data_IF_922469700555
#
_entry.id   IF_922469700555
#
_cell.length_a   1.000
_cell.length_b   1.000
_cell.length_c   1.000
_cell.angle_alpha   90.00
_cell.angle_beta   90.00
_cell.angle_gamma   90.00
#
_symmetry.space_group_name_H-M   'P 1'
#
loop_
_entity.id
_entity.type
_entity.pdbx_description
1 polymer ?
#
# COMPACT_ATOMS: atom_id res chain seq x y z
N UNK A 1 8.17 21.93 12.97
CA UNK A 1 7.30 21.86 12.12
C UNK A 1 5.92 21.98 12.80
N UNK A 2 5.41 23.08 12.53
CA UNK A 2 3.61 22.79 13.43
C UNK A 2 3.20 22.06 13.13
N UNK A 3 2.43 20.79 14.23
CA UNK A 3 1.38 20.16 13.97
C UNK A 3 0.17 19.55 14.22
N UNK A 4 -0.41 21.14 13.91
CA UNK A 4 -2.04 21.55 15.06
C UNK A 4 -3.20 21.94 13.56
N UNK A 5 -2.48 21.10 12.34
CA UNK A 5 -3.69 21.01 11.38
C UNK A 5 -4.66 19.75 11.17
N UNK A 6 -4.37 19.04 11.99
CA UNK A 6 -5.47 17.81 12.13
C UNK A 6 -6.39 18.13 13.38
N UNK A 7 -6.50 19.23 13.51
CA UNK A 7 -7.48 19.70 14.71
C UNK A 7 -8.74 19.60 14.38
N UNK A 8 -9.38 18.43 13.79
CA UNK A 8 -10.89 18.77 13.40
C UNK A 8 -11.88 20.32 14.43
N UNK A 9 -12.36 21.02 13.36
CA UNK A 9 -13.21 21.93 13.85
C UNK A 9 -14.40 21.30 14.70
N UNK A 10 -14.41 21.99 15.97
CA UNK A 10 -15.57 21.51 17.14
C UNK A 10 -16.85 22.82 17.05
N UNK A 11 -18.23 22.27 16.48
CA UNK A 11 -19.08 23.24 16.09
C UNK A 11 -19.77 23.67 17.41
N UNK A 12 -20.06 22.38 18.34
CA UNK A 12 -21.11 22.65 19.63
C UNK A 12 -19.96 22.12 20.98
N UNK A 13 -19.24 23.14 21.70
CA UNK A 13 -18.50 22.49 22.58
C UNK A 13 -17.42 21.38 22.25
N UNK A 14 -17.16 20.34 23.05
CA UNK A 14 -16.27 19.67 22.65
C UNK A 14 -16.66 18.89 21.84
N UNK A 15 -17.98 18.96 20.64
CA UNK A 15 -18.16 18.09 19.58
C UNK A 15 -17.86 18.33 18.35
N UNK A 16 -17.39 17.25 17.48
CA UNK A 16 -17.06 17.54 15.63
C UNK A 16 -17.49 17.53 15.27
N UNK A 17 -17.93 18.83 13.99
CA UNK A 17 -18.78 18.35 12.77
C UNK A 17 -18.98 17.10 12.26
N UNK A 18 -17.96 15.95 12.39
CA UNK A 18 -18.28 14.38 12.45
C UNK A 18 -19.51 13.92 12.99
N UNK A 19 -18.66 14.19 14.33
CA UNK A 19 -19.88 13.82 15.46
C UNK A 19 -21.49 14.18 15.21
N UNK A 20 -21.09 14.95 15.32
CA UNK A 20 -22.96 15.88 15.13
C UNK A 20 -23.32 15.17 14.06
N UNK A 21 -22.70 15.05 12.60
CA UNK A 21 -23.81 14.57 11.34
C UNK A 21 -23.65 13.05 12.03
N UNK A 22 -22.83 12.44 12.84
CA UNK A 22 -23.25 11.10 13.17
C UNK A 22 -24.35 10.66 13.87
N UNK A 23 -24.41 11.58 15.21
CA UNK A 23 -25.50 12.08 15.85
C UNK A 23 -26.80 11.74 15.07
N UNK A 24 -27.07 12.82 14.08
CA UNK A 24 -27.97 13.09 13.31
C UNK A 24 -28.53 11.71 12.74
N UNK A 25 -27.74 11.43 12.00
CA UNK A 25 -28.10 10.47 11.47
C UNK A 25 -28.35 9.38 12.52
N UNK A 26 -27.86 8.87 13.07
CA UNK A 26 -28.02 7.85 14.52
C UNK A 26 -29.32 8.01 15.15
N UNK A 27 -29.53 9.38 15.40
CA UNK A 27 -31.42 9.76 15.86
C UNK A 27 -32.01 9.53 14.64
N UNK A 28 -31.95 10.04 13.68
CA UNK A 28 -32.92 9.36 12.53
C UNK A 28 -33.13 8.00 12.38
N UNK A 29 -32.03 6.99 12.43
CA UNK A 29 -31.78 5.52 12.84
C UNK A 29 -33.07 4.69 13.79
N UNK A 30 -32.75 5.58 15.29
CA UNK A 30 -33.40 5.24 16.22
C UNK A 30 -34.96 5.66 16.22
N UNK A 31 -35.39 6.70 15.54
CA UNK A 31 -36.49 6.85 15.17
C UNK A 31 -37.32 6.32 14.17
N UNK A 32 -36.33 5.63 13.42
CA UNK A 32 -37.11 4.56 11.96
C UNK A 32 -37.19 3.17 12.99
N UNK A 33 -36.34 3.11 13.76
CA UNK A 33 -36.59 1.84 14.93
C UNK A 33 -37.61 1.96 15.74
N UNK A 34 -37.67 2.78 16.34
CA UNK A 34 -39.48 3.45 16.83
C UNK A 34 -40.59 3.16 16.26
N UNK A 35 -40.49 3.62 14.92
CA UNK A 35 -41.45 3.76 14.32
C UNK A 35 -42.10 2.26 13.69
N UNK A 36 -41.24 1.67 13.41
CA UNK A 36 -41.19 0.60 12.55
C UNK A 36 -41.41 -0.63 13.81
N UNK A 37 -40.71 -0.74 14.94
CA UNK A 37 -40.28 -1.92 15.63
C UNK A 37 -41.34 -2.28 16.56
N UNK A 38 -41.84 -2.87 17.37
CA UNK A 38 -42.65 -3.50 18.71
C UNK A 38 -41.67 -3.23 19.76
N UNK A 39 -42.49 -2.64 20.96
CA UNK A 39 -41.18 -1.95 22.18
C UNK A 39 -40.24 -2.81 22.48
N UNK A 40 -40.69 -4.00 23.02
CA UNK A 40 -39.21 -4.88 23.10
C UNK A 40 -38.44 -5.17 21.67
N UNK A 41 -38.11 -5.32 20.95
CA UNK A 41 -37.51 -4.74 20.02
C UNK A 41 -36.48 -3.82 19.79
N UNK A 42 -37.60 -2.86 19.81
CA UNK A 42 -36.86 -1.22 19.86
C UNK A 42 -35.78 -1.25 20.92
N UNK A 43 -36.40 -1.47 22.18
CA UNK A 43 -35.74 -1.66 23.33
C UNK A 43 -33.83 -2.29 22.80
N UNK A 44 -33.79 -3.03 22.60
CA UNK A 44 -32.91 -3.68 22.32
C UNK A 44 -32.36 -3.16 21.06
N UNK A 45 -32.80 -3.20 19.59
CA UNK A 45 -32.19 -2.44 18.33
C UNK A 45 -31.76 -1.03 18.88
N UNK A 46 -32.45 -0.01 19.70
CA UNK A 46 -32.63 0.78 19.99
C UNK A 46 -30.98 0.70 20.97
N UNK A 47 -30.58 0.21 21.94
CA UNK A 47 -29.91 0.07 23.00
C UNK A 47 -28.15 -0.17 22.24
N UNK A 48 -28.43 -1.43 21.04
CA UNK A 48 -27.83 -1.45 20.27
C UNK A 48 -26.95 -0.72 19.08
N UNK A 49 -27.72 0.30 18.62
CA UNK A 49 -27.71 1.31 17.86
C UNK A 49 -27.03 2.66 18.41
N UNK A 50 -27.44 2.73 19.61
CA UNK A 50 -26.86 3.93 20.38
C UNK A 50 -25.56 3.18 20.84
N UNK A 51 -25.00 2.40 21.23
CA UNK A 51 -24.01 2.01 21.67
C UNK A 51 -22.82 1.97 20.07
N UNK A 52 -23.35 1.74 19.18
CA UNK A 52 -22.56 2.06 17.41
C UNK A 52 -22.50 3.18 17.41
N UNK A 53 -23.74 3.84 17.55
CA UNK A 53 -23.30 5.43 17.52
C UNK A 53 -22.38 6.03 18.71
N UNK A 54 -21.98 6.09 19.51
CA UNK A 54 -21.51 6.09 20.65
C UNK A 54 -19.59 6.11 20.39
N UNK A 55 -19.85 4.65 19.98
CA UNK A 55 -18.44 3.97 19.34
C UNK A 55 -18.07 4.64 18.12
N UNK A 56 -18.72 4.97 17.43
CA UNK A 56 -18.47 5.53 15.83
C UNK A 56 -18.44 7.28 16.51
N UNK A 57 -18.73 7.82 16.81
CA UNK A 57 -18.59 9.15 17.29
C UNK A 57 -17.92 9.41 18.32
N UNK A 58 -17.67 8.78 19.18
CA UNK A 58 -16.49 9.37 20.26
C UNK A 58 -15.22 8.62 20.62
N UNK A 59 -15.36 7.25 19.85
CA UNK A 59 -14.17 6.33 20.29
C UNK A 59 -12.83 6.53 19.18
N UNK A 60 -11.97 6.81 19.59
CA UNK A 60 -10.33 6.84 19.17
C UNK A 60 -9.23 5.74 19.12
N UNK A 61 -8.97 5.35 17.93
CA UNK A 61 -8.19 4.19 17.68
C UNK A 61 -6.69 4.83 17.57
N UNK A 62 -5.64 4.68 18.23
CA UNK A 62 -4.10 5.34 17.94
C UNK A 62 -4.40 6.95 18.08
N UNK A 63 -5.29 7.64 18.37
CA UNK A 63 -5.49 9.12 17.99
C UNK A 63 -6.43 9.49 17.05
N UNK A 64 -6.70 8.34 15.84
CA UNK A 64 -7.12 8.64 14.70
C UNK A 64 -8.99 8.00 14.84
N UNK A 65 -9.58 9.05 14.21
CA UNK A 65 -11.11 8.56 14.36
C UNK A 65 -11.60 7.08 14.05
N UNK A 66 -12.61 6.54 14.27
CA UNK A 66 -12.58 5.28 14.35
C UNK A 66 -12.52 4.80 13.00
N UNK A 67 -14.15 5.62 12.28
CA UNK A 67 -14.36 5.35 11.17
C UNK A 67 -13.26 5.40 9.80
N UNK A 68 -12.13 5.59 10.17
CA UNK A 68 -11.03 5.45 9.51
C UNK A 68 -10.51 4.26 9.64
N UNK A 69 -10.51 3.92 10.52
CA UNK A 69 -9.82 2.68 11.22
C UNK A 69 -10.19 1.18 11.02
N UNK A 70 -12.38 1.60 10.98
CA UNK A 70 -12.77 0.70 9.85
C UNK A 70 -13.05 0.25 8.62
N UNK A 71 -12.94 1.65 8.10
CA UNK A 71 -13.20 1.42 6.66
C UNK A 71 -11.51 0.52 6.24
N UNK A 72 -10.48 0.70 7.37
CA UNK A 72 -9.23 0.09 6.35
C UNK A 72 -9.48 -0.97 7.31
N UNK A 73 -9.99 -1.71 8.01
CA UNK A 73 -10.10 -2.95 8.87
C UNK A 73 -11.42 -3.50 7.59
N UNK A 74 -11.97 -2.81 7.15
CA UNK A 74 -12.87 -3.63 6.25
C UNK A 74 -12.08 -3.77 4.72
N UNK A 75 -11.46 -3.17 4.73
CA UNK A 75 -10.49 -3.07 3.07
C UNK A 75 -9.14 -4.09 3.50
N UNK A 76 -8.95 -4.29 4.61
CA UNK A 76 -7.84 -5.26 4.72
C UNK A 76 -8.58 -6.70 5.02
N UNK A 77 -9.77 -6.99 5.28
CA UNK A 77 -10.39 -8.27 5.39
C UNK A 77 -10.33 -8.68 3.37
N UNK A 78 -11.32 -7.77 2.88
CA UNK A 78 -10.97 -7.68 1.50
C UNK A 78 -9.89 -8.03 0.90
N UNK A 79 -8.72 -7.98 1.26
CA UNK A 79 -7.18 -8.10 0.42
C UNK A 79 -6.87 -9.36 0.64
N UNK A 80 -6.39 -9.91 -0.52
CA UNK A 80 -5.73 -11.42 -0.92
C UNK A 80 -4.63 -11.54 -0.48
N UNK A 81 -4.61 -12.38 1.05
CA UNK A 81 -3.32 -12.93 1.53
C UNK A 81 -2.38 -13.00 0.85
N UNK A 82 -2.25 -13.14 -0.64
CA UNK A 82 -1.34 -13.76 -1.70
C UNK A 82 -0.99 -12.33 -1.90
N UNK A 83 -0.02 -11.60 -1.75
CA UNK A 83 0.95 -10.74 -2.52
C UNK A 83 1.64 -11.22 -3.78
N UNK A 84 1.39 -11.04 -4.77
CA UNK A 84 2.09 -11.65 -5.73
C UNK A 84 2.83 -10.05 -5.95
N UNK A 85 4.09 -10.27 -6.26
CA UNK A 85 4.97 -9.15 -6.73
C UNK A 85 4.23 -8.59 -8.32
N UNK A 86 3.17 -7.24 -8.71
CA UNK A 86 3.16 -6.80 -9.59
C UNK A 86 4.14 -5.84 -9.64
N UNK A 87 4.95 -6.02 -10.82
CA UNK A 87 5.74 -4.78 -11.25
C UNK A 87 4.47 -4.25 -11.90
N UNK A 88 4.15 -3.05 -11.14
CA UNK A 88 3.32 -2.34 -11.99
C UNK A 88 4.14 -1.24 -12.82
N UNK A 89 4.21 -1.73 -13.81
CA UNK A 89 4.57 -0.46 -14.85
C UNK A 89 3.26 0.22 -15.08
N UNK A 90 3.54 1.44 -14.57
CA UNK A 90 2.82 2.84 -14.95
C UNK A 90 2.40 2.55 -16.29
N UNK A 91 0.84 2.46 -16.59
CA UNK A 91 0.40 1.97 -18.06
C UNK A 91 0.76 3.81 -19.19
N UNK A 92 1.34 4.31 -18.59
CA UNK A 92 1.92 5.56 -19.20
C UNK A 92 3.23 5.23 -20.13
N UNK A 93 4.40 4.50 -19.52
CA UNK A 93 5.21 3.61 -19.95
C UNK A 93 5.35 3.02 -20.91
N UNK A 94 4.11 2.20 -21.02
CA UNK A 94 3.27 1.12 -21.79
C UNK A 94 2.93 1.60 -23.29
N UNK A 95 1.82 2.63 -22.92
CA UNK A 95 1.77 3.49 -23.89
C UNK A 95 2.83 4.39 -24.86
N UNK A 96 3.85 4.60 -24.08
CA UNK A 96 5.00 5.73 -24.59
C UNK A 96 5.94 4.25 -25.51
N UNK A 97 5.87 3.08 -25.65
CA UNK A 97 6.48 2.02 -25.75
C UNK A 97 5.52 1.33 -27.60
N UNK A 98 4.60 1.22 -27.41
CA UNK A 98 3.40 1.33 -28.59
C UNK A 98 3.71 2.18 -29.53
N UNK A 99 3.57 3.04 -29.38
CA UNK A 99 3.79 4.28 -30.52
C UNK A 99 4.93 4.36 -31.52
N UNK A 100 6.45 4.06 -31.18
CA UNK A 100 7.54 4.24 -31.90
C UNK A 100 7.57 3.34 -33.13
N UNK A 101 7.15 3.46 -33.96
CA UNK A 101 7.80 2.48 -35.51
C UNK A 101 9.16 2.65 -35.11
N UNK A 102 9.56 1.96 -34.59
CA UNK A 102 11.39 1.52 -34.95
C UNK A 102 11.79 1.97 -36.12
N UNK A 103 12.51 3.37 -36.46
CA UNK A 103 12.78 3.58 -37.85
C UNK A 103 14.26 2.04 -37.74
N UNK A 104 13.77 1.50 -38.56
CA UNK A 104 14.96 0.44 -38.63
C UNK A 104 15.84 1.38 -39.60
N UNK A 105 16.77 1.70 -38.65
CA UNK A 105 18.14 2.22 -38.85
C UNK A 105 18.63 0.82 -38.83
N UNK A 106 18.63 0.27 -40.37
CA UNK A 106 20.18 -0.32 -40.88
C UNK A 106 20.99 0.61 -40.88
N UNK A 107 22.04 0.11 -40.11
CA UNK A 107 23.50 0.53 -39.40
C UNK A 107 23.64 1.16 -38.38
N UNK A 108 23.58 0.43 -37.46
CA UNK A 108 24.56 0.40 -36.18
C UNK A 108 25.11 -1.25 -36.03
N UNK A 109 26.11 -1.24 -35.75
CA UNK A 109 26.89 -2.82 -35.79
C UNK A 109 26.18 -2.74 -34.07
N UNK A 110 25.29 -4.04 -34.14
CA UNK A 110 25.00 -4.36 -32.56
C UNK A 110 26.20 -4.32 -31.54
N UNK A 111 26.43 -3.65 -30.93
CA UNK A 111 27.23 -3.91 -29.69
C UNK A 111 27.02 -4.74 -28.48
N UNK A 112 27.25 -5.63 -28.97
CA UNK A 112 27.41 -7.20 -28.61
C UNK A 112 28.54 -6.80 -27.51
N UNK A 113 27.96 -6.75 -26.13
CA UNK A 113 28.71 -6.56 -25.15
C UNK A 113 29.54 -7.32 -24.97
N UNK A 114 31.25 -7.27 -24.72
CA UNK A 114 32.10 -8.34 -25.23
C UNK A 114 32.08 -9.36 -23.86
N UNK A 115 31.81 -10.94 -24.18
CA UNK A 115 32.10 -11.68 -23.82
C UNK A 115 32.51 -11.76 -22.58
N UNK A 116 33.64 -11.48 -22.46
CA UNK A 116 34.76 -11.16 -21.40
C UNK A 116 34.07 -10.50 -20.51
N UNK A 117 33.13 -10.96 -19.75
CA UNK A 117 32.18 -10.34 -18.60
C UNK A 117 32.68 -11.52 -18.10
N UNK A 118 32.42 -13.13 -18.47
CA UNK A 118 31.75 -14.21 -18.18
C UNK A 118 32.88 -14.65 -17.35
N UNK A 119 34.19 -14.60 -18.34
CA UNK A 119 35.37 -15.01 -18.42
C UNK A 119 36.19 -14.51 -16.69
N UNK A 120 35.98 -13.32 -16.76
CA UNK A 120 36.76 -12.35 -15.45
C UNK A 120 36.19 -12.62 -14.46
N UNK A 121 34.64 -12.92 -14.32
CA UNK A 121 33.74 -13.98 -12.94
C UNK A 121 34.16 -15.31 -12.81
N UNK A 122 34.61 -16.03 -13.93
CA UNK A 122 34.64 -17.02 -13.76
C UNK A 122 36.16 -17.42 -12.85
N UNK A 123 37.47 -16.64 -13.27
CA UNK A 123 38.22 -16.75 -12.75
C UNK A 123 38.45 -16.46 -12.14
N UNK A 124 37.59 -14.92 -11.37
CA UNK A 124 37.49 -14.53 -9.57
C UNK A 124 37.08 -15.60 -8.55
N UNK A 125 36.18 -16.23 -9.54
CA UNK A 125 35.50 -17.34 -8.94
C UNK A 125 36.41 -18.73 -8.67
N UNK A 126 36.70 -18.96 -9.42
CA UNK A 126 37.69 -19.91 -8.77
C UNK A 126 38.93 -19.76 -7.98
N UNK A 127 39.32 -18.25 -8.49
CA UNK A 127 40.45 -18.07 -6.90
C UNK A 127 39.98 -18.24 -5.69
N UNK A 128 38.54 -17.44 -5.49
CA UNK A 128 37.96 -17.80 -3.97
C UNK A 128 37.45 -19.09 -3.55
N UNK A 129 37.38 -19.89 -4.45
CA UNK A 129 37.35 -21.60 -3.85
C UNK A 129 38.36 -21.94 -4.01
N UNK A 130 39.38 -21.76 -4.82
CA UNK A 130 40.67 -22.64 -4.23
C UNK A 130 41.55 -21.73 -2.93
N UNK A 131 41.11 -20.74 -2.58
CA UNK A 131 41.85 -20.03 -1.31
C UNK A 131 42.70 -19.60 -1.60
N UNK A 132 42.90 -19.47 -3.13
CA UNK A 132 44.26 -18.35 -3.56
C UNK A 132 45.46 -19.24 -4.15
N UNK A 133 45.19 -20.96 -4.51
CA UNK A 133 46.00 -21.27 -4.79
C UNK A 133 45.95 -21.46 -6.44
N UNK A 134 45.13 -20.66 -7.19
CA UNK A 134 44.75 -20.13 -8.88
C UNK A 134 44.79 -19.24 -8.67
N UNK A 135 45.18 -18.17 -9.76
CA UNK A 135 45.83 -16.61 -9.90
C UNK A 135 45.74 -16.58 -11.18
N UNK A 136 45.07 -15.93 -11.98
CA UNK A 136 44.86 -16.15 -13.44
C UNK A 136 46.19 -15.19 -13.98
N UNK A 137 47.11 -14.21 -13.20
CA UNK A 137 48.07 -14.15 -13.38
C UNK A 137 49.39 -14.65 -13.77
N UNK A 138 49.52 -16.07 -12.98
CA UNK A 138 50.51 -16.86 -13.01
C UNK A 138 51.10 -17.18 -14.57
N UNK A 139 49.56 -17.55 -14.82
CA UNK A 139 49.34 -18.72 -16.07
C UNK A 139 49.30 -17.61 -17.64
N UNK A 140 49.09 -16.31 -17.30
CA UNK A 140 49.25 -15.07 -19.01
C UNK A 140 50.55 -14.69 -19.04
N UNK A 141 51.73 -15.15 -17.92
CA UNK A 141 52.83 -14.83 -17.52
C UNK A 141 53.76 -15.76 -18.77
N UNK A 142 53.25 -17.01 -17.84
CA UNK A 142 54.00 -18.22 -19.42
C UNK A 142 54.11 -18.63 -20.55
N UNK A 143 53.19 -17.49 -21.24
CA UNK A 143 52.49 -17.72 -22.69
C UNK A 143 52.96 -16.87 -23.36
N UNK A 144 54.22 -16.21 -23.39
CA UNK A 144 55.48 -15.33 -24.04
C UNK A 144 56.60 -15.70 -24.22
#
# INVERSE_FOLDING_TARGET
MPQFIDVEDKIIGPITVRQFIIIMVGGFLVFLEFRLADFGLFILEGLITLFLIALFAFFKVNGMPFHFFFVNFIATLNKPKIRTWQKLVPEFELKGSLHQPVPVHTDNPVATKPSLYKSRLQELSLEVDTGGAYRAEDYEKSSF
#
